data_IF_871590367549
#
_entry.id   IF_871590367549
#
_cell.length_a   1.000
_cell.length_b   1.000
_cell.length_c   1.000
_cell.angle_alpha   90.00
_cell.angle_beta   90.00
_cell.angle_gamma   90.00
#
_symmetry.space_group_name_H-M   'P 1'
#
loop_
_entity.id
_entity.type
_entity.pdbx_description
1 polymer ?
#
# COMPACT_ATOMS: atom_id res chain seq x y z
N UNK A 1 21.03 -15.84 -16.38
CA UNK A 1 22.12 -15.15 -16.28
C UNK A 1 22.33 -13.78 -16.40
N UNK A 2 22.55 -12.91 -16.14
CA UNK A 2 22.81 -11.53 -15.27
C UNK A 2 21.58 -11.25 -15.01
N UNK A 3 20.38 -11.55 -14.06
CA UNK A 3 19.17 -11.31 -13.37
C UNK A 3 19.10 -11.04 -12.40
N UNK A 4 18.88 -10.52 -11.51
CA UNK A 4 18.83 -10.07 -10.22
C UNK A 4 17.14 -10.32 -9.55
N UNK A 5 16.96 -10.99 -8.93
CA UNK A 5 15.55 -11.67 -8.28
C UNK A 5 15.50 -11.04 -6.78
N UNK A 6 14.12 -10.15 -6.85
CA UNK A 6 14.28 -9.78 -5.72
C UNK A 6 13.03 -10.13 -4.71
N UNK A 7 12.61 -10.90 -3.72
CA UNK A 7 12.11 -11.58 -3.29
C UNK A 7 11.52 -10.27 -1.55
N UNK A 8 10.27 -9.91 -1.80
CA UNK A 8 9.75 -9.09 -0.67
C UNK A 8 8.91 -9.49 0.26
N UNK A 9 9.17 -9.84 1.55
CA UNK A 9 8.43 -10.87 2.32
C UNK A 9 8.44 -10.33 4.12
N UNK A 10 7.68 -10.61 4.70
CA UNK A 10 7.64 -10.17 6.23
C UNK A 10 8.22 -11.37 6.87
N UNK A 11 7.44 -12.28 7.01
CA UNK A 11 8.60 -12.79 7.92
C UNK A 11 9.12 -14.39 7.22
N UNK A 12 9.47 -14.32 5.73
CA UNK A 12 10.35 -15.26 5.37
C UNK A 12 9.77 -16.26 5.18
N UNK A 13 8.84 -17.28 5.85
CA UNK A 13 8.66 -17.90 5.78
C UNK A 13 7.26 -19.15 4.55
N UNK A 14 6.66 -17.55 3.67
CA UNK A 14 5.61 -18.12 2.79
C UNK A 14 6.28 -19.16 2.06
N UNK A 15 5.23 -20.61 1.81
CA UNK A 15 5.91 -21.26 0.82
C UNK A 15 6.03 -20.89 -1.03
N UNK A 16 5.10 -20.76 -1.02
CA UNK A 16 5.23 -20.01 -2.87
C UNK A 16 6.25 -19.04 -3.19
N UNK A 17 6.62 -18.21 -2.36
CA UNK A 17 7.78 -17.41 -2.02
C UNK A 17 9.31 -17.86 -2.15
N UNK A 18 9.10 -18.87 -1.70
CA UNK A 18 10.20 -19.44 -1.31
C UNK A 18 10.83 -20.76 -2.17
N UNK A 19 9.72 -21.32 -2.41
CA UNK A 19 9.65 -21.90 -3.98
C UNK A 19 9.92 -21.57 -5.10
N UNK A 20 9.25 -20.07 -5.50
CA UNK A 20 9.69 -19.21 -6.22
C UNK A 20 11.28 -18.56 -6.42
N UNK A 21 11.67 -18.44 -5.22
CA UNK A 21 13.23 -18.39 -4.82
C UNK A 21 14.34 -19.61 -5.46
N UNK A 22 14.19 -21.00 -5.40
CA UNK A 22 14.74 -21.68 -4.97
C UNK A 22 14.80 -22.23 -6.78
N UNK A 23 13.30 -21.72 -7.49
CA UNK A 23 13.73 -21.96 -8.69
C UNK A 23 14.51 -21.39 -9.27
N UNK A 24 14.57 -19.72 -9.43
CA UNK A 24 14.72 -18.93 -10.05
C UNK A 24 16.89 -19.07 -9.56
N UNK A 25 16.88 -19.21 -8.62
CA UNK A 25 18.02 -19.56 -8.19
C UNK A 25 19.15 -20.56 -8.66
N UNK A 26 18.62 -21.98 -9.10
CA UNK A 26 18.90 -23.32 -10.06
C UNK A 26 18.78 -22.66 -11.38
N UNK A 27 18.24 -21.62 -11.47
CA UNK A 27 18.11 -21.07 -13.21
C UNK A 27 19.55 -20.31 -12.98
N UNK A 28 19.83 -19.93 -11.98
CA UNK A 28 21.40 -19.01 -12.43
C UNK A 28 20.99 -17.32 -11.99
N UNK A 29 20.08 -16.89 -11.55
CA UNK A 29 19.66 -15.77 -11.32
C UNK A 29 20.37 -15.62 -9.55
N UNK A 30 20.86 -14.06 -9.56
CA UNK A 30 21.02 -13.60 -8.16
C UNK A 30 19.88 -13.24 -7.30
N UNK A 31 19.88 -14.11 -6.27
CA UNK A 31 18.75 -13.88 -5.57
C UNK A 31 18.95 -12.93 -4.49
N UNK A 32 18.07 -12.00 -3.58
CA UNK A 32 18.07 -10.98 -2.86
C UNK A 32 16.54 -11.10 -2.18
N UNK A 33 16.68 -11.36 -0.67
CA UNK A 33 15.16 -10.97 -0.16
C UNK A 33 15.28 -9.71 0.70
N UNK A 34 14.28 -9.16 0.60
CA UNK A 34 14.08 -7.95 1.69
C UNK A 34 12.89 -8.51 2.75
N UNK A 35 12.92 -8.71 4.17
CA UNK A 35 12.78 -9.23 4.90
C UNK A 35 12.61 -8.57 6.35
N UNK A 36 11.10 -8.37 6.86
CA UNK A 36 11.20 -7.78 7.98
C UNK A 36 11.89 -8.54 9.76
N UNK A 37 11.57 -10.20 9.59
CA UNK A 37 12.03 -10.98 10.47
C UNK A 37 13.48 -12.18 9.74
N UNK A 38 14.24 -11.98 11.14
CA UNK A 38 15.29 -12.71 11.21
C UNK A 38 14.68 -14.07 10.80
N UNK A 39 15.92 -15.11 10.20
CA UNK A 39 15.48 -16.45 10.11
C UNK A 39 14.44 -16.87 9.58
N UNK A 40 13.91 -16.29 8.91
CA UNK A 40 12.98 -16.82 8.10
C UNK A 40 13.27 -17.69 6.84
N UNK A 41 12.48 -18.93 6.32
CA UNK A 41 13.14 -19.72 5.40
C UNK A 41 13.91 -19.53 4.60
N UNK A 42 13.57 -18.12 3.58
CA UNK A 42 13.79 -18.05 2.68
C UNK A 42 15.56 -17.06 2.72
N UNK A 43 16.12 -16.23 4.00
CA UNK A 43 17.37 -16.30 4.54
C UNK A 43 18.50 -17.04 4.37
N UNK A 44 17.95 -18.52 4.05
CA UNK A 44 18.87 -19.45 4.23
C UNK A 44 18.86 -20.41 2.34
N UNK A 45 18.13 -19.26 2.01
CA UNK A 45 17.76 -19.96 0.29
C UNK A 45 18.49 -18.71 -0.53
N UNK A 46 18.68 -17.45 -0.60
CA UNK A 46 18.88 -16.89 -1.33
C UNK A 46 20.24 -16.12 -0.83
N UNK A 47 20.77 -15.85 -1.88
CA UNK A 47 22.28 -15.42 -1.95
C UNK A 47 22.19 -14.03 -1.37
N UNK A 48 21.57 -13.28 -0.63
CA UNK A 48 21.86 -12.48 0.01
C UNK A 48 20.20 -11.80 0.61
N UNK A 49 20.60 -10.87 2.23
CA UNK A 49 19.14 -10.62 2.49
C UNK A 49 19.63 -9.30 3.58
N UNK A 50 18.35 -8.32 2.75
CA UNK A 50 18.35 -7.08 3.60
C UNK A 50 16.96 -7.36 4.78
N UNK A 51 17.27 -6.81 5.85
CA UNK A 51 16.40 -6.51 6.88
C UNK A 51 15.62 -5.18 7.54
N UNK A 52 15.03 -5.17 7.58
CA UNK A 52 14.28 -3.67 7.87
C UNK A 52 14.85 -3.72 9.33
N UNK A 53 14.99 -2.28 9.49
CA UNK A 53 15.06 -1.59 10.78
C UNK A 53 16.50 -3.00 11.01
N UNK A 54 16.41 -3.27 12.53
CA UNK A 54 17.35 -4.57 13.34
C UNK A 54 17.33 -5.56 12.99
N UNK A 55 16.08 -6.49 11.84
CA UNK A 55 15.49 -7.49 11.58
C UNK A 55 14.70 -8.13 12.88
N UNK A 56 14.45 -6.91 13.54
CA UNK A 56 13.19 -7.23 14.67
C UNK A 56 11.71 -7.56 14.36
N UNK A 57 11.16 -8.06 14.70
CA UNK A 57 9.82 -8.35 14.20
C UNK A 57 8.94 -7.17 14.57
N UNK A 58 8.81 -6.25 14.03
CA UNK A 58 7.88 -5.14 13.62
C UNK A 58 6.75 -5.45 13.80
N UNK A 59 5.54 -6.19 13.96
CA UNK A 59 4.53 -6.68 13.31
C UNK A 59 4.12 -7.87 14.53
N UNK A 60 2.92 -6.77 15.17
CA UNK A 60 2.56 -7.72 16.10
C UNK A 60 1.36 -8.56 15.49
N UNK A 61 0.41 -8.54 15.29
CA UNK A 61 -0.55 -8.63 14.10
C UNK A 61 -0.34 -8.95 12.62
N UNK A 62 -1.21 -10.28 12.16
CA UNK A 62 -0.75 -10.63 10.36
C UNK A 62 -1.11 -9.66 9.56
N UNK A 63 -1.93 -8.80 9.75
CA UNK A 63 -2.60 -7.59 8.99
C UNK A 63 -1.22 -6.78 9.10
N UNK A 64 -0.01 -6.88 8.43
CA UNK A 64 0.68 -6.20 8.85
C UNK A 64 0.91 -4.74 7.91
N UNK A 65 0.94 -3.52 8.82
CA UNK A 65 0.67 -2.32 8.14
C UNK A 65 2.04 -1.51 8.50
N UNK A 66 2.70 -1.63 9.26
CA UNK A 66 4.40 -1.10 9.43
C UNK A 66 5.09 -1.59 8.70
N UNK A 67 5.33 -2.99 8.96
CA UNK A 67 5.96 -3.75 7.67
C UNK A 67 5.94 -3.12 6.17
N UNK A 68 4.63 -2.80 5.40
CA UNK A 68 4.56 -2.80 4.80
C UNK A 68 4.75 -1.12 4.28
N UNK A 69 4.57 -0.40 5.10
CA UNK A 69 5.26 0.87 4.92
C UNK A 69 6.80 0.68 5.06
N UNK A 70 7.58 0.25 5.41
CA UNK A 70 8.93 -0.38 5.92
C UNK A 70 9.49 -0.58 4.08
N UNK A 71 8.78 -1.42 4.01
CA UNK A 71 8.91 -2.07 2.76
C UNK A 71 8.93 -1.05 1.20
N UNK A 72 8.22 -0.03 1.27
CA UNK A 72 8.20 0.93 0.64
C UNK A 72 9.17 2.00 0.67
N UNK A 73 9.72 2.17 2.03
CA UNK A 73 10.86 3.11 2.38
C UNK A 73 12.07 2.53 1.70
N UNK A 74 12.22 1.30 2.26
CA UNK A 74 13.57 0.26 1.61
C UNK A 74 13.52 0.44 0.06
N UNK A 75 12.57 0.07 -0.53
CA UNK A 75 12.33 0.40 -2.01
C UNK A 75 12.79 1.49 -2.48
N UNK A 76 12.47 2.33 -1.94
CA UNK A 76 12.96 3.99 -2.83
C UNK A 76 14.28 3.79 -2.62
N UNK A 77 14.98 3.75 -0.88
CA UNK A 77 16.34 4.21 -0.95
C UNK A 77 16.98 2.79 -1.65
N UNK A 78 16.57 1.70 -1.55
CA UNK A 78 17.20 0.84 -2.65
C UNK A 78 17.06 1.51 -3.88
N UNK A 79 16.40 2.21 -4.95
CA UNK A 79 16.29 2.35 -5.86
C UNK A 79 17.73 3.56 -6.37
N UNK A 80 17.40 4.68 -5.11
CA UNK A 80 18.26 5.38 -5.31
C UNK A 80 19.66 5.16 -4.93
N UNK A 81 20.22 4.13 -4.43
CA UNK A 81 21.49 2.85 -4.00
C UNK A 81 21.92 2.89 -6.03
N UNK A 82 20.63 1.84 -6.44
CA UNK A 82 21.14 1.77 -7.79
C UNK A 82 21.09 2.59 -8.81
N UNK A 83 20.57 3.83 -8.63
CA UNK A 83 20.72 5.20 -9.55
C UNK A 83 21.84 5.64 -9.57
N UNK A 84 22.62 6.26 -7.82
CA UNK A 84 23.84 6.34 -7.79
C UNK A 84 24.68 5.11 -7.89
N UNK A 85 24.45 4.25 -8.18
CA UNK A 85 25.77 2.73 -8.55
C UNK A 85 26.20 3.36 -10.08
N UNK A 86 24.61 3.14 -11.21
CA UNK A 86 24.48 3.14 -12.67
C UNK A 86 25.25 4.92 -13.05
N UNK A 87 24.55 5.60 -12.33
CA UNK A 87 24.67 7.19 -13.00
C UNK A 87 25.81 7.75 -12.47
N UNK A 88 26.27 7.82 -11.24
CA UNK A 88 27.53 8.57 -10.56
C UNK A 88 26.80 9.52 -10.46
N UNK A 89 25.38 9.83 -10.00
CA UNK A 89 24.55 11.42 -9.82
C UNK A 89 24.21 11.02 -8.39
N UNK A 90 24.15 11.87 -7.76
CA UNK A 90 23.58 11.50 -6.39
C UNK A 90 22.65 12.55 -6.32
N UNK A 91 22.05 13.93 -7.09
CA UNK A 91 21.33 14.86 -7.29
C UNK A 91 19.71 14.46 -7.01
N UNK A 92 19.06 13.56 -7.81
CA UNK A 92 17.71 13.07 -7.38
C UNK A 92 17.74 12.44 -6.54
N UNK A 93 18.86 11.95 -5.48
CA UNK A 93 18.76 11.03 -4.45
C UNK A 93 18.37 12.25 -3.27
N UNK A 94 19.16 12.80 -3.40
CA UNK A 94 19.41 14.44 -2.77
C UNK A 94 17.81 14.56 -2.20
N UNK A 95 17.01 14.74 -3.35
CA UNK A 95 15.27 15.36 -3.26
C UNK A 95 14.69 14.47 -2.99
N UNK A 96 15.10 13.23 -3.25
CA UNK A 96 13.77 11.81 -2.66
C UNK A 96 14.02 11.72 -1.34
N UNK A 97 14.94 11.75 -0.72
CA UNK A 97 15.47 11.77 0.75
C UNK A 97 15.01 13.12 1.24
N UNK A 98 14.81 14.22 1.03
CA UNK A 98 14.21 15.18 1.44
C UNK A 98 12.63 15.16 1.60
N UNK A 99 12.28 14.81 0.40
CA UNK A 99 10.41 14.10 0.48
C UNK A 99 10.59 13.12 1.26
N UNK A 100 11.03 11.71 1.57
CA UNK A 100 11.01 10.69 2.75
C UNK A 100 10.85 11.13 3.99
N UNK A 101 11.80 12.42 3.87
CA UNK A 101 11.62 12.89 6.06
C UNK A 101 10.52 13.66 5.50
N UNK A 102 9.80 14.76 4.83
CA UNK A 102 8.95 15.27 5.03
C UNK A 102 7.65 14.11 5.01
N UNK A 103 7.61 13.24 4.30
CA UNK A 103 6.39 12.27 4.62
C UNK A 103 6.30 11.67 5.87
N UNK A 104 7.26 11.27 6.72
CA UNK A 104 7.04 11.32 8.42
C UNK A 104 5.66 12.20 8.97
N UNK A 105 6.33 13.63 8.86
CA UNK A 105 5.70 14.59 9.39
C UNK A 105 4.35 14.67 8.76
N UNK A 106 4.30 14.43 7.32
CA UNK A 106 2.73 14.36 6.56
C UNK A 106 2.00 12.94 7.03
N UNK A 107 2.47 12.11 7.33
CA UNK A 107 1.85 10.85 8.19
C UNK A 107 1.55 10.97 9.74
N UNK A 108 2.11 11.98 10.37
CA UNK A 108 1.93 12.23 11.48
C UNK A 108 0.69 13.44 11.58
N UNK A 109 0.75 13.82 11.08
CA UNK A 109 0.02 15.19 10.88
C UNK A 109 -1.38 14.85 10.58
N UNK A 110 -1.57 13.22 9.39
CA UNK A 110 -2.46 13.02 9.24
C UNK A 110 -3.26 11.94 10.59
N UNK A 111 -2.45 11.23 11.08
CA UNK A 111 -2.69 10.61 12.54
C UNK A 111 -3.59 11.66 13.20
N UNK A 112 -2.50 12.55 13.46
CA UNK A 112 -3.63 13.51 14.38
C UNK A 112 -4.69 13.87 14.53
N UNK A 113 -4.67 14.60 12.75
CA UNK A 113 -5.52 15.64 12.66
C UNK A 113 -6.81 14.92 11.69
N UNK A 114 -6.92 13.69 11.83
CA UNK A 114 -8.49 12.63 11.31
C UNK A 114 -9.00 12.76 11.91
N UNK A 115 -10.75 13.32 11.76
CA UNK A 115 -11.87 13.53 12.80
C UNK A 115 -12.26 12.21 13.20
N UNK A 116 -11.89 12.23 14.47
CA UNK A 116 -12.53 10.68 15.15
C UNK A 116 -13.84 10.99 15.47
N UNK A 117 -14.79 12.14 15.45
CA UNK A 117 -15.71 12.41 15.87
C UNK A 117 -16.38 12.24 14.72
N UNK A 118 -16.50 12.52 13.34
CA UNK A 118 -16.80 12.13 12.14
C UNK A 118 -16.85 10.65 11.92
N UNK A 119 -15.90 9.92 11.88
CA UNK A 119 -15.32 8.60 11.99
C UNK A 119 -16.13 7.80 12.98
N UNK A 120 -16.40 8.06 14.53
CA UNK A 120 -17.61 7.37 15.06
C UNK A 120 -18.74 7.36 15.05
N UNK A 121 -19.35 8.91 14.55
CA UNK A 121 -20.35 9.01 13.95
C UNK A 121 -20.69 8.09 12.51
N UNK A 122 -19.67 7.83 11.69
CA UNK A 122 -19.92 6.90 10.49
C UNK A 122 -20.03 5.54 11.06
N UNK A 123 -19.08 5.15 12.05
CA UNK A 123 -19.06 3.30 12.69
C UNK A 123 -19.96 2.89 13.02
N UNK A 124 -21.25 3.68 13.75
CA UNK A 124 -22.43 2.78 13.88
C UNK A 124 -23.36 3.05 12.96
N UNK A 125 -23.34 3.59 11.58
CA UNK A 125 -24.02 3.41 10.28
C UNK A 125 -23.49 2.32 9.46
N UNK A 126 -22.36 2.18 9.57
CA UNK A 126 -21.18 1.20 8.68
C UNK A 126 -21.32 -0.45 9.27
N UNK A 127 -21.70 -0.35 10.36
CA UNK A 127 -22.25 -2.09 11.38
C UNK A 127 -23.38 -2.75 10.35
N UNK A 128 -23.78 -1.93 9.63
CA UNK A 128 -25.86 -2.51 9.31
C UNK A 128 -25.47 -2.54 7.68
N UNK A 129 -24.52 -2.01 7.06
CA UNK A 129 -23.60 -2.13 5.65
C UNK A 129 -23.13 -3.34 5.33
N UNK A 130 -23.98 -3.89 4.83
CA UNK A 130 -22.93 -5.30 4.03
C UNK A 130 -21.80 -5.55 3.00
N UNK A 131 -22.18 -4.37 2.19
CA UNK A 131 -21.47 -4.19 0.80
C UNK A 131 -20.43 -3.16 0.97
N UNK A 132 -19.22 -3.28 1.21
CA UNK A 132 -17.70 -2.38 0.84
C UNK A 132 -17.19 -2.44 -0.50
N UNK A 133 -16.72 -1.28 -0.59
CA UNK A 133 -16.20 -0.83 -2.24
C UNK A 133 -14.33 -0.14 -1.46
N UNK A 134 -13.74 -0.82 -2.65
CA UNK A 134 -12.55 0.18 -2.64
C UNK A 134 -12.02 0.77 -4.17
N UNK A 135 -12.62 1.98 -4.27
CA UNK A 135 -12.61 2.55 -5.77
C UNK A 135 -11.23 3.41 -5.66
N UNK A 136 -10.59 3.21 -6.69
CA UNK A 136 -9.23 4.17 -7.11
C UNK A 136 -9.87 4.70 -8.47
N UNK A 137 -8.39 5.75 -8.80
CA UNK A 137 -8.70 6.40 -10.12
C UNK A 137 -7.22 6.52 -10.96
N UNK A 138 -5.95 5.87 -10.21
CA UNK A 138 -4.88 5.92 -10.83
C UNK A 138 -3.91 4.98 -10.83
N UNK A 139 -2.98 5.09 -11.07
CA UNK A 139 -2.08 3.39 -10.74
C UNK A 139 -1.91 4.13 -9.31
N UNK A 140 -1.16 5.04 -8.89
CA UNK A 140 -0.65 5.76 -7.29
C UNK A 140 -1.81 4.87 -6.41
N UNK A 141 -3.35 5.41 -6.73
CA UNK A 141 -4.16 4.76 -5.79
C UNK A 141 -4.47 3.29 -5.94
N UNK A 142 -4.42 3.16 -7.31
CA UNK A 142 -4.54 1.56 -7.63
C UNK A 142 -3.39 0.78 -6.43
N UNK A 143 -2.26 0.99 -6.61
CA UNK A 143 -1.32 -0.05 -5.38
C UNK A 143 -1.63 0.67 -4.23
N UNK A 144 -2.22 1.58 -3.55
CA UNK A 144 -2.79 1.97 -2.27
C UNK A 144 -4.00 1.19 -2.25
N UNK A 145 -5.10 0.86 -2.94
CA UNK A 145 -6.43 0.62 -2.84
C UNK A 145 -5.93 -0.71 -2.57
N UNK A 146 -5.35 -1.81 -3.03
CA UNK A 146 -5.34 -3.44 -3.52
C UNK A 146 -4.73 -3.61 -1.75
N UNK A 147 -3.86 -2.64 -0.85
CA UNK A 147 -3.85 -2.86 0.55
C UNK A 147 -4.36 -2.42 1.08
N UNK A 148 -4.97 -1.23 1.03
CA UNK A 148 -6.28 -1.17 2.12
C UNK A 148 -7.72 -2.14 1.90
N UNK A 149 -7.53 -2.56 0.52
CA UNK A 149 -8.88 -3.80 0.49
C UNK A 149 -8.21 -4.61 1.66
N UNK A 150 -6.80 -5.01 1.33
CA UNK A 150 -6.56 -6.56 1.96
C UNK A 150 -6.46 -6.18 3.82
N UNK A 151 -5.85 -5.20 3.83
CA UNK A 151 -6.25 -4.91 5.75
C UNK A 151 -7.52 -5.04 5.57
N UNK A 152 -8.46 -4.38 5.13
CA UNK A 152 -10.15 -4.05 5.56
C UNK A 152 -10.51 -5.34 5.22
N UNK A 153 -10.51 -6.56 4.66
CA UNK A 153 -11.00 -7.80 4.62
C UNK A 153 -10.13 -8.98 5.18
N UNK A 154 -9.23 -8.51 5.70
CA UNK A 154 -8.18 -9.43 6.91
C UNK A 154 -9.30 -8.72 8.71
N UNK A 155 -9.20 -7.33 8.68
CA UNK A 155 -9.32 -6.99 9.64
C UNK A 155 -11.14 -7.33 10.05
N UNK A 156 -11.79 -7.15 9.16
CA UNK A 156 -13.43 -6.88 9.36
C UNK A 156 -13.95 -8.40 8.58
N UNK A 157 -13.08 -8.96 7.91
CA UNK A 157 -13.56 -10.27 7.66
C UNK A 157 -14.71 -10.22 6.52
N UNK A 158 -14.43 -9.51 5.67
CA UNK A 158 -15.13 -9.24 4.66
C UNK A 158 -14.88 -9.06 3.48
N UNK A 159 -15.32 -10.04 2.41
CA UNK A 159 -15.04 -9.33 0.89
C UNK A 159 -15.31 -8.00 0.73
N UNK A 160 -14.19 -7.40 -0.19
CA UNK A 160 -13.98 -6.10 -0.48
C UNK A 160 -13.48 -6.18 -1.73
N UNK A 161 -14.46 -5.85 -3.02
CA UNK A 161 -13.89 -5.70 -4.02
C UNK A 161 -12.88 -4.13 -4.35
N UNK A 162 -11.72 -3.98 -5.20
CA UNK A 162 -11.28 -2.86 -5.67
C UNK A 162 -11.91 -2.62 -6.88
N UNK A 163 -11.99 -1.75 -7.51
CA UNK A 163 -12.96 -1.02 -8.65
C UNK A 163 -12.50 0.31 -9.37
N UNK A 164 -12.07 0.52 -10.11
CA UNK A 164 -11.79 1.91 -10.80
C UNK A 164 -12.77 2.18 -10.78
N UNK A 165 -12.97 3.83 -10.82
CA UNK A 165 -13.92 4.50 -10.58
C UNK A 165 -14.58 4.51 -12.35
N UNK A 166 -14.35 4.21 -13.27
CA UNK A 166 -14.86 3.90 -14.30
C UNK A 166 -15.73 2.15 -14.19
N UNK A 167 -15.63 1.34 -13.72
CA UNK A 167 -15.99 -0.03 -13.04
C UNK A 167 -17.08 -0.22 -12.14
N UNK A 168 -16.92 1.26 -10.94
CA UNK A 168 -17.45 1.38 -9.85
C UNK A 168 -19.18 2.13 -10.78
N UNK A 169 -18.80 3.05 -11.39
CA UNK A 169 -19.90 3.81 -12.25
C UNK A 169 -20.98 2.77 -13.06
N UNK A 170 -20.34 2.18 -13.81
CA UNK A 170 -20.92 1.53 -14.60
C UNK A 170 -21.55 0.07 -13.83
N UNK A 171 -21.44 -0.22 -12.64
CA UNK A 171 -21.37 -1.20 -11.54
C UNK A 171 -23.40 -0.95 -10.82
N UNK A 172 -23.33 0.36 -11.19
CA UNK A 172 -24.70 1.34 -10.80
C UNK A 172 -24.68 0.98 -8.80
N UNK A 173 -23.27 0.77 -8.45
CA UNK A 173 -23.37 0.19 -6.90
C UNK A 173 -24.29 1.23 -6.02
N UNK A 174 -25.16 0.47 -4.75
CA UNK A 174 -25.87 1.59 -4.38
C UNK A 174 -25.97 1.26 -2.91
N UNK A 175 -26.54 1.70 -1.72
CA UNK A 175 -26.82 1.62 -0.29
C UNK A 175 -25.41 0.93 0.06
N UNK A 176 -23.64 1.45 -0.33
CA UNK A 176 -22.63 0.77 0.23
C UNK A 176 -21.50 1.74 0.62
N UNK A 177 -21.09 1.00 1.76
CA UNK A 177 -19.59 2.22 1.95
C UNK A 177 -18.82 2.25 0.88
N UNK A 178 -18.09 3.13 0.33
CA UNK A 178 -17.41 3.61 -1.02
C UNK A 178 -15.95 3.89 0.05
N UNK A 179 -14.72 3.40 -0.15
CA UNK A 179 -13.90 4.20 0.03
C UNK A 179 -12.54 4.57 -1.03
N UNK A 180 -13.02 5.46 -1.27
CA UNK A 180 -12.64 6.09 -2.82
C UNK A 180 -10.73 6.86 -2.20
N UNK A 181 -10.22 5.98 -3.05
CA UNK A 181 -8.67 6.27 -2.72
C UNK A 181 -8.33 7.39 -4.14
N UNK A 182 -8.12 8.98 -3.73
CA UNK A 182 -8.23 10.04 -4.71
C UNK A 182 -6.15 10.16 -5.26
N UNK A 183 -6.30 9.74 -6.68
CA UNK A 183 -4.79 10.07 -7.05
C UNK A 183 -4.22 10.67 -8.35
N UNK A 184 -5.87 11.14 -8.86
CA UNK A 184 -6.00 12.02 -10.14
C UNK A 184 -5.75 13.40 -10.29
N UNK A 185 -6.98 14.16 -10.13
CA UNK A 185 -7.52 15.03 -10.52
C UNK A 185 -8.44 15.65 -9.49
N UNK A 186 -8.32 16.86 -9.28
CA UNK A 186 -10.21 17.48 -8.23
C UNK A 186 -11.31 17.10 -9.30
N UNK A 187 -10.85 17.17 -10.78
CA UNK A 187 -12.26 17.33 -11.59
C UNK A 187 -12.65 15.68 -10.97
N UNK A 188 -11.97 14.60 -11.62
CA UNK A 188 -12.26 12.76 -11.42
C UNK A 188 -13.26 13.04 -9.93
N UNK A 189 -12.24 13.58 -8.96
CA UNK A 189 -13.08 13.52 -7.72
C UNK A 189 -14.47 14.39 -7.91
N UNK A 190 -14.85 15.50 -8.09
CA UNK A 190 -15.65 15.51 -8.03
C UNK A 190 -16.99 15.39 -9.07
N UNK A 191 -16.60 14.86 -10.53
CA UNK A 191 -17.56 14.06 -11.12
C UNK A 191 -17.80 12.31 -10.21
N UNK A 192 -16.88 12.06 -9.50
CA UNK A 192 -16.98 10.50 -9.17
C UNK A 192 -18.05 11.12 -8.04
N UNK A 193 -17.79 11.60 -6.94
CA UNK A 193 -18.52 12.50 -6.11
C UNK A 193 -20.12 12.10 -6.08
N UNK A 194 -20.00 13.26 -7.53
CA UNK A 194 -21.56 13.64 -7.95
C UNK A 194 -21.98 12.20 -8.20
N UNK A 195 -21.88 11.47 -8.75
CA UNK A 195 -22.37 10.20 -9.32
C UNK A 195 -22.86 9.08 -8.38
N UNK A 196 -21.86 9.33 -6.87
CA UNK A 196 -21.93 7.85 -6.30
C UNK A 196 -22.48 8.66 -5.16
N UNK A 197 -23.03 9.72 -4.46
CA UNK A 197 -24.34 10.46 -4.12
C UNK A 197 -24.96 10.11 -4.52
N UNK A 198 -25.36 10.45 -5.68
CA UNK A 198 -27.02 10.07 -6.26
C UNK A 198 -27.58 8.41 -5.83
N UNK A 199 -26.64 7.63 -5.75
CA UNK A 199 -26.64 5.86 -5.29
C UNK A 199 -26.91 5.90 -4.04
N UNK A 200 -27.23 6.84 -3.02
CA UNK A 200 -27.20 7.02 -1.43
C UNK A 200 -26.12 5.69 -0.85
N UNK A 201 -24.66 6.23 -1.59
CA UNK A 201 -23.70 5.32 -0.90
C UNK A 201 -22.75 6.10 -0.15
N UNK A 202 -21.92 5.25 1.66
CA UNK A 202 -21.81 6.25 2.01
C UNK A 202 -20.43 6.57 1.70
N UNK A 203 -19.52 7.56 1.43
CA UNK A 203 -18.05 7.99 0.51
C UNK A 203 -17.20 8.32 2.33
N UNK A 204 -16.38 7.24 1.85
CA UNK A 204 -15.04 8.18 2.50
C UNK A 204 -14.13 8.38 1.59
N UNK A 205 -13.55 9.22 1.59
CA UNK A 205 -12.58 9.93 0.76
C UNK A 205 -11.17 10.27 1.14
N UNK A 206 -10.39 9.32 0.75
CA UNK A 206 -8.67 9.23 1.47
C UNK A 206 -8.31 10.53 -0.35
N UNK A 207 -7.44 11.29 0.04
CA UNK A 207 -6.61 11.74 -0.98
C UNK A 207 -5.45 13.14 -0.62
N UNK A 208 -5.12 13.79 -1.33
CA UNK A 208 -4.38 14.55 -1.18
C UNK A 208 -5.18 15.71 -0.97
N UNK A 209 -5.04 16.97 0.35
CA UNK A 209 -5.86 18.32 0.34
C UNK A 209 -6.04 18.87 -0.62
N UNK A 210 -5.38 19.21 -1.72
CA UNK A 210 -5.92 19.42 -3.19
C UNK A 210 -6.55 18.83 -4.35
N UNK A 211 -6.15 17.50 -3.83
CA UNK A 211 -7.41 16.97 -4.46
C UNK A 211 -8.97 16.76 -3.88
N UNK A 212 -9.02 17.07 -2.80
CA UNK A 212 -10.19 16.66 -1.85
C UNK A 212 -11.05 18.35 -1.42
N UNK A 213 -10.41 19.20 -1.21
CA UNK A 213 -10.86 20.35 -0.76
C UNK A 213 -10.51 20.25 0.66
N UNK A 214 -10.79 21.76 1.41
CA UNK A 214 -11.63 21.28 2.25
C UNK A 214 -12.62 20.93 3.31
#
# INVERSE_FOLDING_TARGET
KNTLVIAIAQSGTTIDTNVAMKMVKEKGAFTLAILNKRQGDISFIVDTTIYLGNGRDIEIAVPSTKTYSCHIFLGYIFTCFLEQEITNSSEYNRKLFEELFALQNQISYAIDNYNSIRLESCINKFTYISHWYVVYDSNYSYAAGIEARIKLSECCYKSIPLLSVNEFIKAEVKNSIVIYIAGSSRTTVQDFLDKASKCKNYIVLLGDHHLIGE
#
